data_IF_744749131845
#
_entry.id   IF_744749131845
#
_cell.length_a   1.000
_cell.length_b   1.000
_cell.length_c   1.000
_cell.angle_alpha   90.00
_cell.angle_beta   90.00
_cell.angle_gamma   90.00
#
_symmetry.space_group_name_H-M   'P 1'
#
loop_
_entity.id
_entity.type
_entity.pdbx_description
1 polymer ?
#
# COMPACT_ATOMS: atom_id res chain seq x y z
N UNK A 1 23.14 -11.54 -13.03
CA UNK A 1 23.79 -11.26 -12.38
C UNK A 1 23.54 -10.82 -10.96
N UNK A 2 24.41 -11.52 -9.89
CA UNK A 2 24.17 -11.44 -8.37
C UNK A 2 24.16 -10.05 -8.03
N UNK A 3 23.16 -9.78 -7.14
CA UNK A 3 22.92 -8.36 -6.72
C UNK A 3 23.53 -8.24 -5.41
N UNK A 4 24.37 -8.87 -4.93
CA UNK A 4 25.74 -8.46 -3.95
C UNK A 4 26.69 -7.51 -4.52
N UNK A 5 27.38 -8.40 -5.48
CA UNK A 5 28.36 -8.07 -6.68
C UNK A 5 27.78 -6.42 -7.37
N UNK A 6 26.66 -6.65 -7.71
CA UNK A 6 26.13 -5.21 -8.33
C UNK A 6 26.43 -4.07 -7.27
N UNK A 7 25.58 -3.88 -5.89
CA UNK A 7 25.35 -3.36 -4.88
C UNK A 7 26.94 -2.65 -4.40
N UNK A 8 27.91 -3.76 -4.21
CA UNK A 8 28.71 -3.71 -3.77
C UNK A 8 29.87 -2.89 -5.24
N UNK A 9 29.77 -2.95 -6.29
CA UNK A 9 30.65 -2.30 -7.05
C UNK A 9 30.11 -0.81 -7.32
N UNK A 10 28.36 -0.47 -7.17
CA UNK A 10 28.10 0.78 -7.19
C UNK A 10 28.94 1.21 -5.85
N UNK A 11 29.01 0.93 -4.77
CA UNK A 11 29.15 1.86 -3.94
C UNK A 11 31.50 1.67 -3.77
N UNK A 12 31.74 1.19 -5.03
CA UNK A 12 32.96 1.62 -5.03
C UNK A 12 33.59 0.45 -4.18
N UNK A 13 33.57 -0.73 -3.96
CA UNK A 13 34.13 -1.61 -2.57
C UNK A 13 34.65 -2.43 -3.30
N UNK A 14 36.25 -3.17 -2.77
CA UNK A 14 36.62 -4.24 -3.77
C UNK A 14 35.66 -5.38 -2.75
N UNK A 15 35.79 -6.90 -3.05
CA UNK A 15 35.59 -7.97 -2.46
C UNK A 15 36.40 -8.05 -0.67
N UNK A 16 37.43 -7.70 -1.04
CA UNK A 16 38.08 -7.55 0.25
C UNK A 16 37.52 -6.74 1.39
N UNK A 17 37.35 -5.67 1.27
CA UNK A 17 36.83 -4.42 1.52
C UNK A 17 35.84 -4.59 1.78
N UNK A 18 34.78 -4.85 1.47
CA UNK A 18 33.25 -5.65 2.00
C UNK A 18 33.06 -6.73 2.89
N UNK A 19 34.66 -7.77 2.61
CA UNK A 19 34.77 -9.07 3.57
C UNK A 19 34.96 -8.64 4.92
N UNK A 20 35.83 -7.30 5.16
CA UNK A 20 36.64 -6.63 6.15
C UNK A 20 35.57 -5.76 6.69
N UNK A 21 34.96 -5.15 6.31
CA UNK A 21 33.35 -4.41 6.99
C UNK A 21 31.62 -5.28 7.56
N UNK A 22 31.80 -6.43 6.77
CA UNK A 22 31.19 -7.41 7.38
C UNK A 22 32.00 -8.15 8.49
N UNK A 23 33.38 -8.68 8.86
CA UNK A 23 33.85 -9.41 9.50
C UNK A 23 34.03 -10.81 9.16
N UNK A 24 34.29 -10.74 8.23
CA UNK A 24 34.24 -11.80 7.17
C UNK A 24 35.81 -12.33 6.12
N UNK A 25 35.88 -13.35 5.48
CA UNK A 25 36.90 -14.13 4.24
C UNK A 25 36.10 -13.49 2.91
N UNK A 26 37.42 -13.17 2.04
CA UNK A 26 37.33 -12.04 1.52
C UNK A 26 36.84 -13.93 -0.05
N UNK A 27 37.11 -15.26 0.41
CA UNK A 27 36.65 -15.97 -0.54
C UNK A 27 35.04 -16.55 0.22
N UNK A 28 34.63 -16.26 1.11
CA UNK A 28 33.40 -16.18 1.86
C UNK A 28 32.46 -15.12 0.98
N UNK A 29 32.96 -14.12 0.76
CA UNK A 29 31.63 -13.15 -0.23
C UNK A 29 32.24 -13.83 -1.69
N UNK A 30 33.06 -13.93 -2.32
CA UNK A 30 33.33 -14.54 -3.84
C UNK A 30 32.00 -15.62 -4.29
N UNK A 31 32.26 -16.57 -3.25
CA UNK A 31 31.05 -17.76 -2.95
C UNK A 31 29.50 -17.40 -2.69
N UNK A 32 28.93 -16.61 -2.29
CA UNK A 32 28.44 -15.73 -2.10
C UNK A 32 28.09 -14.60 -3.28
N UNK A 33 28.52 -14.73 -4.19
CA UNK A 33 28.83 -13.59 -5.35
C UNK A 33 28.16 -14.67 -6.20
N UNK A 34 29.27 -15.38 -6.63
CA UNK A 34 29.01 -16.74 -7.48
C UNK A 34 27.51 -17.58 -7.44
N UNK A 35 27.13 -17.28 -6.38
CA UNK A 35 26.13 -18.58 -5.80
C UNK A 35 25.92 -19.36 -5.59
N UNK A 36 27.35 -19.98 -4.96
CA UNK A 36 27.90 -21.30 -4.89
C UNK A 36 27.51 -21.60 -3.52
N UNK A 37 27.41 -20.22 -2.78
CA UNK A 37 26.67 -20.83 -1.47
C UNK A 37 25.03 -20.22 -1.56
N UNK A 38 24.19 -20.43 -0.57
CA UNK A 38 22.84 -20.46 -0.52
C UNK A 38 22.66 -18.48 0.29
N UNK A 39 22.58 -17.62 0.35
CA UNK A 39 22.23 -16.51 1.10
C UNK A 39 21.21 -16.57 1.94
N UNK A 40 21.84 -17.21 2.89
CA UNK A 40 21.13 -17.15 4.13
C UNK A 40 20.56 -15.59 4.76
N UNK A 41 19.22 -15.81 6.01
CA UNK A 41 18.88 -14.73 6.12
C UNK A 41 20.11 -13.92 7.30
N UNK A 42 20.73 -14.55 8.06
CA UNK A 42 21.78 -13.84 8.82
C UNK A 42 22.85 -13.33 7.87
N UNK A 43 23.18 -13.95 6.80
CA UNK A 43 24.21 -12.88 5.67
C UNK A 43 23.66 -12.00 5.42
N UNK A 44 22.14 -11.58 4.60
CA UNK A 44 21.45 -10.58 4.22
C UNK A 44 21.39 -9.79 5.35
N UNK A 45 21.23 -9.83 6.38
CA UNK A 45 21.29 -8.50 7.88
C UNK A 45 22.63 -8.45 7.69
N UNK A 46 23.59 -9.26 7.88
CA UNK A 46 25.00 -8.77 7.78
C UNK A 46 25.76 -7.62 6.50
N UNK A 47 25.03 -8.42 5.29
CA UNK A 47 25.78 -7.67 4.54
C UNK A 47 24.47 -6.22 4.25
N UNK A 48 23.38 -6.14 4.23
CA UNK A 48 22.91 -5.17 4.40
C UNK A 48 22.86 -4.04 4.81
N UNK A 49 23.63 -4.04 5.65
CA UNK A 49 23.81 -2.76 7.05
C UNK A 49 25.19 -2.05 6.07
N UNK A 50 26.40 -2.90 5.36
CA UNK A 50 27.49 -2.08 4.77
C UNK A 50 27.30 -1.92 3.53
N UNK A 51 25.81 -2.16 2.50
CA UNK A 51 25.49 -2.31 1.02
C UNK A 51 24.45 -1.25 1.15
N UNK A 52 24.22 -0.88 2.56
CA UNK A 52 22.84 0.51 2.37
C UNK A 52 21.62 -0.18 2.19
N UNK A 53 21.21 -1.25 2.01
CA UNK A 53 19.94 -1.96 1.50
C UNK A 53 19.19 -2.65 3.13
N UNK A 54 17.65 -2.63 2.65
CA UNK A 54 17.09 -3.76 3.70
C UNK A 54 17.76 -5.46 3.12
N UNK A 55 17.77 -6.14 4.19
CA UNK A 55 18.15 -7.56 4.48
C UNK A 55 17.32 -8.13 3.14
N UNK A 56 16.29 -7.56 2.94
CA UNK A 56 14.81 -8.17 1.93
C UNK A 56 15.53 -8.18 0.67
N UNK A 57 15.59 -7.11 0.36
CA UNK A 57 16.65 -6.63 -0.99
C UNK A 57 17.39 -7.51 -1.52
N UNK A 58 17.68 -8.12 -0.60
CA UNK A 58 19.56 -9.08 -1.22
C UNK A 58 18.32 -10.54 -1.44
N UNK A 59 17.35 -11.00 -0.11
CA UNK A 59 16.94 -11.90 0.02
C UNK A 59 15.97 -12.30 -1.53
N UNK A 60 15.35 -11.13 -1.59
CA UNK A 60 14.52 -11.28 -3.01
C UNK A 60 14.70 -10.20 -3.53
N UNK A 61 15.66 -9.90 -4.43
CA UNK A 61 16.23 -9.16 -5.93
C UNK A 61 15.43 -8.84 -6.75
N UNK A 62 14.66 -9.56 -6.98
CA UNK A 62 13.28 -9.31 -8.18
C UNK A 62 12.10 -8.41 -7.94
N UNK A 63 12.01 -8.45 -5.86
CA UNK A 63 10.90 -7.89 -5.28
C UNK A 63 11.58 -6.43 -4.87
N UNK A 64 12.77 -5.75 -4.69
CA UNK A 64 13.45 -4.78 -4.45
C UNK A 64 13.68 -3.58 -4.76
N UNK A 65 13.57 -3.56 -6.15
CA UNK A 65 13.80 -2.74 -7.03
C UNK A 65 12.87 -2.20 -7.88
N UNK A 66 12.05 -1.26 -7.44
CA UNK A 66 11.01 -0.60 -8.34
C UNK A 66 12.13 0.01 -9.32
N UNK A 67 11.83 -0.85 -10.27
CA UNK A 67 11.39 -0.03 -11.63
C UNK A 67 10.66 0.63 -11.45
N UNK A 68 10.02 2.10 -11.81
CA UNK A 68 8.97 2.43 -12.40
C UNK A 68 8.38 2.38 -13.34
N UNK A 69 8.26 1.10 -13.71
CA UNK A 69 7.14 0.49 -14.32
C UNK A 69 5.92 0.32 -13.56
N UNK A 70 5.03 1.09 -14.85
CA UNK A 70 3.87 1.17 -14.86
C UNK A 70 3.25 -0.19 -14.81
N UNK A 71 2.99 -0.60 -13.14
CA UNK A 71 1.96 -1.68 -13.27
C UNK A 71 0.63 -1.51 -13.48
N UNK A 72 -0.30 -2.69 -13.26
CA UNK A 72 -1.38 -2.74 -13.62
C UNK A 72 -1.86 -3.10 -12.55
N UNK A 73 -3.42 -2.37 -12.11
CA UNK A 73 -4.01 -3.02 -10.64
C UNK A 73 -5.29 -3.34 -11.01
N UNK A 74 -5.79 -3.93 -10.48
CA UNK A 74 -7.53 -3.96 -10.64
C UNK A 74 -8.37 -3.08 -10.10
N UNK A 75 -9.27 -3.08 -10.23
CA UNK A 75 -10.50 -1.92 -9.91
C UNK A 75 -11.12 -3.26 -9.00
N UNK A 76 -11.30 -2.94 -7.56
CA UNK A 76 -11.87 -4.46 -6.92
C UNK A 76 -13.45 -3.89 -6.60
N UNK A 77 -14.00 -2.61 -6.72
CA UNK A 77 -15.30 -2.50 -6.16
C UNK A 77 -15.69 -0.47 -6.29
N UNK A 78 -16.35 -0.31 -5.37
CA UNK A 78 -16.56 1.17 -5.32
C UNK A 78 -16.63 1.87 -4.24
N UNK A 79 -16.56 2.84 -3.73
CA UNK A 79 -17.02 4.08 -2.96
C UNK A 79 -17.53 4.84 -3.52
N UNK A 80 -19.02 4.66 -2.21
CA UNK A 80 -20.37 5.52 -2.29
C UNK A 80 -20.50 5.39 -1.12
N UNK A 81 -20.56 6.99 -0.74
CA UNK A 81 -21.25 7.74 0.55
C UNK A 81 -22.56 7.53 0.89
N UNK A 82 -23.22 6.69 2.16
CA UNK A 82 -24.56 6.59 2.68
C UNK A 82 -25.06 5.08 1.61
N UNK A 83 -24.58 5.16 0.99
CA UNK A 83 -25.00 3.46 0.28
C UNK A 83 -24.49 1.98 0.94
N UNK A 84 -24.93 1.83 1.51
CA UNK A 84 -25.20 0.21 2.23
C UNK A 84 -25.50 -0.96 1.17
N UNK A 85 -24.72 -1.57 0.64
CA UNK A 85 -24.51 -2.53 -0.38
C UNK A 85 -24.12 -3.76 -0.06
N UNK A 86 -24.76 -4.93 -0.30
CA UNK A 86 -23.98 -6.19 0.09
C UNK A 86 -22.28 -6.23 -0.07
N UNK A 87 -21.81 -7.40 0.01
CA UNK A 87 -20.41 -7.13 -0.25
C UNK A 87 -20.47 -7.90 -1.57
N UNK A 88 -21.45 -8.29 -2.28
CA UNK A 88 -21.14 -8.87 -3.48
C UNK A 88 -21.86 -8.19 -4.38
N UNK A 89 -22.40 -6.56 -3.99
CA UNK A 89 -22.68 -5.73 -5.17
C UNK A 89 -21.23 -4.59 -4.96
N UNK A 90 -20.93 -4.84 -3.72
CA UNK A 90 -19.49 -3.72 -3.74
C UNK A 90 -18.48 -4.14 -4.41
N UNK A 91 -18.20 -5.04 -4.23
CA UNK A 91 -16.87 -5.72 -4.62
C UNK A 91 -17.10 -6.16 -6.38
N UNK A 92 -16.50 -5.85 -7.45
CA UNK A 92 -16.93 -6.59 -8.57
C UNK A 92 -16.39 -7.80 -9.16
N UNK A 93 -17.33 -8.77 -8.99
CA UNK A 93 -17.20 -9.82 -9.72
C UNK A 93 -15.92 -10.25 -10.67
N UNK A 94 -15.61 -11.28 -10.65
CA UNK A 94 -14.60 -12.00 -11.65
C UNK A 94 -14.33 -12.18 -13.33
N UNK A 95 -16.12 -11.83 -14.22
CA UNK A 95 -15.73 -11.21 -14.90
C UNK A 95 -15.89 -9.64 -15.22
N UNK A 96 -15.21 -9.62 -16.11
CA UNK A 96 -14.80 -8.08 -16.70
C UNK A 96 -14.27 -7.45 -15.55
N UNK A 97 -12.88 -7.42 -14.76
CA UNK A 97 -12.32 -6.64 -14.09
C UNK A 97 -11.63 -5.64 -14.98
N UNK A 98 -12.13 -4.25 -14.46
CA UNK A 98 -11.14 -3.36 -15.13
C UNK A 98 -10.06 -3.47 -14.42
N UNK A 99 -8.87 -2.81 -15.37
CA UNK A 99 -7.74 -2.63 -14.84
C UNK A 99 -7.09 -1.23 -15.15
N UNK A 100 -6.32 -0.73 -13.66
CA UNK A 100 -5.90 0.70 -14.35
C UNK A 100 -4.01 0.86 -14.02
N UNK A 101 -3.62 2.02 -14.69
CA UNK A 101 -2.15 1.99 -14.50
C UNK A 101 -1.48 2.69 -12.79
N UNK A 102 -0.81 2.09 -12.40
CA UNK A 102 0.00 2.26 -10.98
C UNK A 102 1.42 2.51 -11.00
N UNK A 103 1.83 4.04 -10.59
CA UNK A 103 2.84 3.96 -10.36
C UNK A 103 3.79 4.86 -8.82
N UNK A 104 4.00 3.58 -8.29
CA UNK A 104 4.43 3.59 -7.12
C UNK A 104 5.45 3.08 -6.80
N UNK A 105 6.19 3.09 -5.57
CA UNK A 105 6.97 2.63 -4.71
C UNK A 105 6.78 1.36 -4.22
N UNK A 106 5.23 0.85 -3.66
CA UNK A 106 4.73 0.01 -3.25
C UNK A 106 4.93 -1.10 -4.06
N UNK A 107 4.88 -2.70 -3.87
CA UNK A 107 4.41 -3.39 -4.68
C UNK A 107 2.90 -3.42 -5.03
N UNK A 108 2.96 -4.06 -6.23
CA UNK A 108 1.66 -3.76 -7.65
C UNK A 108 0.52 -4.94 -6.80
N UNK A 109 0.99 -5.78 -5.52
CA UNK A 109 0.31 -7.28 -5.16
C UNK A 109 -0.51 -6.36 -3.75
N UNK A 110 0.12 -5.25 -3.14
CA UNK A 110 -0.28 -4.18 -2.07
C UNK A 110 -1.47 -3.24 -2.08
N UNK A 111 -1.50 -3.00 -3.76
CA UNK A 111 -2.33 -2.23 -4.00
C UNK A 111 -3.53 -2.45 -5.08
N UNK A 112 -4.70 -1.71 -5.03
CA UNK A 112 -6.26 -2.08 -5.55
C UNK A 112 -6.91 -0.61 -5.99
N UNK A 113 -7.36 -0.23 -7.10
CA UNK A 113 -8.58 0.44 -7.09
C UNK A 113 -9.72 0.78 -6.76
N UNK A 114 -10.12 1.59 -6.11
CA UNK A 114 -11.94 1.90 -6.11
C UNK A 114 -12.58 2.87 -7.40
N UNK A 115 -13.45 2.38 -7.62
CA UNK A 115 -14.37 3.54 -8.35
C UNK A 115 -14.69 4.34 -7.18
N UNK A 116 -15.02 5.56 -8.10
CA UNK A 116 -15.83 7.01 -6.90
C UNK A 116 -17.45 6.90 -7.54
N UNK A 117 -18.41 6.36 -7.06
CA UNK A 117 -19.35 6.43 -7.33
C UNK A 117 -20.85 7.79 -6.32
N UNK A 118 -20.87 8.42 -7.57
CA UNK A 118 -20.94 9.60 -6.85
C UNK A 118 -20.69 11.11 -6.44
N UNK A 119 -21.12 11.36 -5.76
CA UNK A 119 -20.66 12.93 -5.30
C UNK A 119 -19.61 12.63 -3.89
N UNK A 120 -19.76 11.81 -3.09
CA UNK A 120 -19.19 11.30 -2.15
C UNK A 120 -17.76 11.74 -1.78
N UNK A 121 -16.87 12.52 -2.92
CA UNK A 121 -15.54 13.36 -2.84
C UNK A 121 -15.34 14.28 -3.54
N UNK A 122 -16.74 15.04 -3.93
CA UNK A 122 -16.66 15.79 -5.12
C UNK A 122 -15.69 17.09 -4.48
N UNK A 123 -15.43 17.25 -3.38
CA UNK A 123 -14.14 18.35 -3.48
C UNK A 123 -12.77 17.88 -3.92
N UNK A 124 -12.37 17.10 -4.00
CA UNK A 124 -11.31 16.52 -4.96
C UNK A 124 -10.97 15.54 -5.66
N UNK A 125 -12.75 14.23 -6.10
CA UNK A 125 -12.35 13.24 -7.33
C UNK A 125 -13.88 13.55 -7.83
N UNK A 126 -13.99 12.82 -9.00
CA UNK A 126 -15.76 13.27 -9.71
C UNK A 126 -16.23 11.86 -9.44
N UNK A 127 -17.67 11.51 -9.74
CA UNK A 127 -17.76 9.68 -10.10
C UNK A 127 -17.13 9.79 -11.85
N UNK A 128 -16.74 8.11 -11.21
CA UNK A 128 -16.05 7.72 -12.58
C UNK A 128 -14.67 7.87 -11.59
N UNK A 129 -13.88 8.33 -11.15
CA UNK A 129 -12.48 8.33 -10.87
C UNK A 129 -12.31 7.49 -10.03
N UNK A 130 -10.47 7.29 -10.60
CA UNK A 130 -10.15 6.07 -9.72
C UNK A 130 -9.37 5.95 -8.56
N UNK A 131 -9.26 5.68 -7.45
CA UNK A 131 -8.56 6.03 -6.13
C UNK A 131 -7.36 4.96 -6.19
N UNK A 132 -6.32 4.88 -6.69
CA UNK A 132 -5.28 3.77 -6.67
C UNK A 132 -5.27 4.26 -4.92
N UNK A 133 -5.24 3.10 -4.20
CA UNK A 133 -5.10 2.63 -2.84
C UNK A 133 -4.20 1.37 -2.62
N UNK A 134 -3.38 1.80 -1.37
CA UNK A 134 -2.37 0.86 -0.47
C UNK A 134 -3.18 -0.05 0.29
N UNK A 135 -3.09 -1.07 0.32
CA UNK A 135 -3.54 -1.83 1.28
C UNK A 135 -2.78 -1.99 2.94
N UNK A 136 -3.32 -0.99 3.77
CA UNK A 136 -2.69 -1.04 4.86
C UNK A 136 -2.21 -2.07 5.73
N UNK A 137 -3.26 -2.82 5.71
CA UNK A 137 -2.78 -4.50 6.28
C UNK A 137 -1.70 -4.84 5.66
N UNK A 138 -1.87 -5.08 4.14
CA UNK A 138 -0.86 -5.81 3.79
C UNK A 138 0.49 -5.36 4.07
N UNK A 139 0.72 -4.06 3.57
CA UNK A 139 2.01 -2.84 3.64
C UNK A 139 2.17 -2.76 5.31
N UNK A 140 1.40 -2.96 6.09
CA UNK A 140 1.99 -2.64 7.29
C UNK A 140 1.87 -0.97 7.43
N UNK A 141 1.82 -0.13 6.78
CA UNK A 141 1.70 1.37 7.21
C UNK A 141 0.81 1.90 8.01
N UNK A 142 1.44 3.24 8.47
CA UNK A 142 0.31 3.57 9.46
C UNK A 142 -0.14 4.87 8.71
N UNK A 143 -1.41 5.22 9.21
CA UNK A 143 -1.77 6.62 9.14
C UNK A 143 -1.86 7.36 8.88
N UNK A 144 -1.68 8.81 8.76
CA UNK A 144 -1.27 9.68 9.38
C UNK A 144 -2.45 11.01 8.81
N UNK A 145 -2.30 12.15 9.79
CA UNK A 145 -3.01 13.08 9.82
C UNK A 145 -3.02 13.71 8.49
N UNK A 146 -4.04 14.23 7.33
CA UNK A 146 -4.39 14.64 6.60
C UNK A 146 -4.33 13.13 5.45
N UNK A 147 -4.07 12.47 5.32
CA UNK A 147 -4.01 11.10 4.57
C UNK A 147 -5.81 11.02 4.28
N UNK A 148 -5.82 10.98 2.93
CA UNK A 148 -7.00 10.20 2.23
C UNK A 148 -6.80 8.61 2.62
N UNK A 149 -8.23 8.04 3.53
CA UNK A 149 -8.44 7.13 3.72
C UNK A 149 -9.51 6.20 2.94
N UNK A 150 -9.55 4.95 2.24
CA UNK A 150 -10.77 4.06 2.10
C UNK A 150 -11.19 3.34 3.63
N UNK A 151 -12.17 4.22 3.96
CA UNK A 151 -13.12 3.46 5.21
C UNK A 151 -14.40 2.60 5.13
N UNK A 152 -14.44 1.03 5.54
CA UNK A 152 -15.43 0.24 5.41
C UNK A 152 -16.32 0.04 7.02
N UNK A 153 -17.13 0.71 6.50
CA UNK A 153 -18.27 0.33 7.79
C UNK A 153 -18.93 -1.06 7.52
N UNK A 154 -19.25 -1.83 8.31
CA UNK A 154 -19.99 -3.24 8.69
C UNK A 154 -21.19 -3.30 9.22
N UNK A 155 -21.96 -3.96 8.94
CA UNK A 155 -23.01 -4.24 9.60
C UNK A 155 -23.65 -5.53 9.62
N UNK A 156 -24.47 -6.04 10.38
CA UNK A 156 -25.18 -7.71 10.44
C UNK A 156 -23.94 -8.35 10.02
N UNK A 157 -23.10 -8.24 11.37
CA UNK A 157 -21.80 -9.45 10.77
C UNK A 157 -21.21 -9.25 9.94
N UNK A 158 -20.91 -8.16 8.81
CA UNK A 158 -20.38 -8.00 7.63
C UNK A 158 -21.15 -8.38 6.42
N UNK A 159 -22.54 -9.01 6.46
CA UNK A 159 -23.37 -9.36 4.88
C UNK A 159 -23.80 -7.71 4.52
N UNK A 160 -23.81 -6.37 5.37
CA UNK A 160 -23.72 -5.32 4.28
C UNK A 160 -22.48 -4.26 4.82
N UNK A 161 -22.04 -3.94 3.67
CA UNK A 161 -21.13 -2.84 3.83
C UNK A 161 -21.37 -1.42 3.55
N UNK A 162 -20.49 -0.26 3.96
CA UNK A 162 -20.76 0.99 3.19
C UNK A 162 -19.01 1.21 2.92
N UNK A 163 -18.64 1.70 1.87
CA UNK A 163 -17.19 2.09 2.00
C UNK A 163 -17.25 3.63 0.87
N UNK A 164 -16.25 4.38 1.88
CA UNK A 164 -16.39 5.74 1.89
C UNK A 164 -14.38 5.90 1.62
N UNK A 165 -14.21 7.14 0.78
CA UNK A 165 -12.98 7.55 1.87
C UNK A 165 -13.86 9.16 2.44
N UNK A 166 -11.91 9.66 3.22
CA UNK A 166 -12.40 10.35 4.15
C UNK A 166 -11.10 10.72 4.70
N UNK A 167 -10.77 11.82 4.89
CA UNK A 167 -9.59 12.64 5.74
C UNK A 167 -9.29 12.81 6.94
N UNK A 168 -8.26 11.80 7.28
CA UNK A 168 -7.76 11.71 8.64
C UNK A 168 -7.51 12.74 9.41
N UNK A 169 -7.95 13.53 10.52
CA UNK A 169 -7.60 14.53 11.51
C UNK A 169 -7.79 14.15 12.71
N UNK A 170 -6.15 14.31 13.51
CA UNK A 170 -5.90 14.31 14.95
C UNK A 170 -6.54 15.31 15.61
N UNK A 171 -7.31 15.19 16.36
CA UNK A 171 -7.93 15.83 17.73
C UNK A 171 -7.54 15.42 19.37
N UNK A 172 -7.82 16.03 20.25
CA UNK A 172 -7.92 15.72 21.37
C UNK A 172 -8.34 14.28 21.98
N UNK A 173 -8.90 13.62 21.20
CA UNK A 173 -10.17 12.76 21.48
C UNK A 173 -10.26 11.41 20.60
N UNK A 174 -8.94 11.67 19.91
CA UNK A 174 -8.39 10.69 18.83
C UNK A 174 -8.55 11.02 17.34
N UNK A 175 -8.69 10.15 16.43
CA UNK A 175 -8.60 10.40 15.15
C UNK A 175 -10.21 10.90 14.42
N UNK A 176 -10.25 11.66 13.78
CA UNK A 176 -11.93 11.67 13.04
C UNK A 176 -11.54 11.39 11.73
N UNK A 177 -12.55 10.99 11.22
CA UNK A 177 -12.47 11.07 9.52
C UNK A 177 -13.62 11.94 8.74
N UNK A 178 -12.92 13.07 8.19
CA UNK A 178 -13.84 14.08 7.51
C UNK A 178 -14.08 14.25 6.32
N UNK A 179 -15.33 14.31 5.87
CA UNK A 179 -15.58 14.38 4.14
C UNK A 179 -15.18 15.33 3.54
N UNK A 180 -14.69 14.62 1.97
CA UNK A 180 -14.43 15.61 1.26
C UNK A 180 -15.55 15.56 -0.10
N UNK A 181 -16.68 15.87 0.69
CA UNK A 181 -17.98 16.80 -0.16
C UNK A 181 -18.67 17.68 -0.08
N UNK A 182 -18.98 18.46 -0.98
CA UNK A 182 -19.93 19.55 -0.89
C UNK A 182 -21.19 19.42 -0.20
N UNK A 183 -21.51 18.16 -1.00
CA UNK A 183 -22.92 17.25 -0.26
C UNK A 183 -23.44 17.97 1.15
N UNK A 184 -24.67 18.36 1.64
CA UNK A 184 -25.19 18.99 2.61
C UNK A 184 -25.21 18.00 3.81
N UNK A 185 -25.50 16.61 3.24
CA UNK A 185 -25.35 15.69 4.02
C UNK A 185 -23.98 15.42 4.78
N UNK A 186 -23.07 15.49 4.11
CA UNK A 186 -21.69 14.70 4.17
C UNK A 186 -21.00 15.99 4.71
N UNK A 187 -21.06 16.69 6.21
CA UNK A 187 -20.68 17.67 6.63
C UNK A 187 -19.91 17.22 8.14
N UNK A 188 -20.66 16.17 9.05
CA UNK A 188 -19.73 15.80 9.90
C UNK A 188 -18.92 14.55 9.88
N UNK A 189 -17.76 14.70 10.60
CA UNK A 189 -16.31 13.74 10.67
C UNK A 189 -17.52 12.36 11.56
N UNK A 190 -16.87 11.08 11.04
CA UNK A 190 -16.70 9.73 11.12
C UNK A 190 -15.90 9.84 12.56
N UNK A 191 -16.60 9.40 13.76
CA UNK A 191 -15.77 9.43 14.96
C UNK A 191 -15.35 8.22 14.95
N UNK A 192 -13.87 7.82 15.02
CA UNK A 192 -13.63 6.13 15.39
C UNK A 192 -13.58 5.44 16.00
N UNK A 193 -14.10 6.44 17.31
CA UNK A 193 -14.29 5.93 19.09
C UNK A 193 -16.18 6.30 18.93
N UNK A 194 -16.71 5.14 19.37
CA UNK A 194 -18.15 5.14 19.69
C UNK A 194 -19.26 4.81 18.39
N UNK A 195 -18.53 3.76 17.75
CA UNK A 195 -19.39 3.33 16.93
C UNK A 195 -20.83 2.51 17.45
N UNK A 196 -22.02 2.49 16.74
CA UNK A 196 -23.10 1.83 17.71
C UNK A 196 -22.60 0.38 18.08
N UNK A 197 -23.59 -0.06 18.67
CA UNK A 197 -23.68 -1.87 19.04
C UNK A 197 -23.96 -2.53 17.43
N UNK A 198 -22.82 -3.26 17.22
CA UNK A 198 -23.40 -4.33 15.88
C UNK A 198 -22.37 -3.49 14.04
N UNK A 199 -22.10 -1.98 14.92
CA UNK A 199 -21.43 -1.87 13.52
C UNK A 199 -19.74 -2.13 13.93
N UNK A 200 -18.98 -2.20 12.81
CA UNK A 200 -17.75 -2.41 12.67
C UNK A 200 -17.33 -1.06 11.88
N UNK A 201 -15.86 -0.48 12.25
CA UNK A 201 -15.26 0.72 11.34
C UNK A 201 -14.12 -0.04 11.05
N UNK A 202 -13.27 -0.19 10.28
CA UNK A 202 -12.30 -0.50 9.73
C UNK A 202 -11.63 0.70 8.64
N UNK A 203 -10.19 1.36 8.80
CA UNK A 203 -9.82 1.74 7.67
C UNK A 203 -8.83 0.16 7.03
N UNK A 204 -9.34 0.46 5.44
CA UNK A 204 -8.51 -0.61 4.43
C UNK A 204 -7.71 -0.38 3.53
N UNK A 205 -7.61 0.96 3.37
CA UNK A 205 -7.17 1.90 2.29
C UNK A 205 -6.08 2.90 2.68
N UNK A 206 -4.83 3.08 1.72
CA UNK A 206 -4.49 4.65 2.07
C UNK A 206 -4.40 4.90 0.53
N UNK A 207 -5.45 6.40 0.68
CA UNK A 207 -5.32 6.72 -1.46
C UNK A 207 -4.37 7.28 -1.78
N UNK A 208 -3.40 6.62 -2.71
CA UNK A 208 -2.23 7.36 -3.36
C UNK A 208 -2.65 8.25 -3.91
N UNK A 209 -3.36 8.39 -5.24
CA UNK A 209 -3.51 9.17 -6.67
C UNK A 209 -4.60 8.88 -6.79
N UNK A 210 -5.75 10.25 -7.22
CA UNK A 210 -6.76 10.37 -7.83
C UNK A 210 -6.54 10.44 -9.62
N UNK A 211 -6.92 8.98 -10.49
CA UNK A 211 -6.68 8.75 -11.69
C UNK A 211 -7.80 9.08 -12.66
N UNK A 212 -7.79 9.75 -13.38
CA UNK A 212 -9.38 10.29 -14.06
C UNK A 212 -8.96 9.80 -15.57
N UNK A 213 -9.88 9.51 -16.27
CA UNK A 213 -10.14 9.10 -17.62
C UNK A 213 -10.43 10.36 -18.57
N UNK A 214 -9.50 10.78 -19.62
CA UNK A 214 -9.96 11.81 -20.39
C UNK A 214 -11.67 12.29 -20.62
#
# INVERSE_FOLDING_TARGET
MNIIRKLRKELGLTQVQLAEKVGTTQPQIKRLELSERKLTKEWAEKLALHLGVKPSDLLFPNEGRASHSIGMIPVIGRVAASAWMSVEDMDFGFDDIEYVPCTTEYPIHFQFALKVDGNCLNKIARNGDQLICLDVIKSGVNVEPNDLVIVERSRFNGQMVERTAKRIRQTTNGFELWPESTEPNHQEPIKVNGVADGEEIRIIGKVLWILRKP
#
